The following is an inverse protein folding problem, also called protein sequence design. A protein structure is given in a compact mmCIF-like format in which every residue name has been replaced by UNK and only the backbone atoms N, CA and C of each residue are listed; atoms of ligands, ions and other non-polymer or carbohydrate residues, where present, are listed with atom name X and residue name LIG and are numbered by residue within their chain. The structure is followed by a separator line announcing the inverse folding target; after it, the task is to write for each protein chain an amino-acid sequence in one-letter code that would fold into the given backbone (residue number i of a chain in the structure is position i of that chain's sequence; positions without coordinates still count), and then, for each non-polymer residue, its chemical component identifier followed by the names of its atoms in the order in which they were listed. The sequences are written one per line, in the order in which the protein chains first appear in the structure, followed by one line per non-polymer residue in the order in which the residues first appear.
data_IF_576357663834
#
_entry.id   IF_576357663834
#
_cell.length_a   1.000
_cell.length_b   1.000
_cell.length_c   1.000
_cell.angle_alpha   90.00
_cell.angle_beta   90.00
_cell.angle_gamma   90.00
#
_symmetry.space_group_name_H-M   'P 1'
#
loop_
_entity.id
_entity.type
_entity.pdbx_description
1 polymer ?
#
# COMPACT_ATOMS: atom_id res chain seq x y z
N UNK A 1 17.97 6.60 18.38
CA UNK A 1 16.48 6.76 18.99
C UNK A 1 14.87 7.08 17.77
N UNK A 2 14.99 7.27 17.34
CA UNK A 2 14.00 8.06 16.66
C UNK A 2 13.42 6.64 15.47
N UNK A 3 14.24 5.73 15.15
CA UNK A 3 13.94 5.00 13.72
C UNK A 3 13.35 3.39 14.92
N UNK A 4 13.84 3.71 16.16
CA UNK A 4 13.35 2.76 16.82
C UNK A 4 12.13 3.04 17.23
N UNK A 5 11.86 4.13 17.77
CA UNK A 5 10.83 4.10 18.34
C UNK A 5 9.39 4.28 17.34
N UNK A 6 9.94 4.65 15.66
CA UNK A 6 8.66 4.81 14.96
C UNK A 6 8.38 3.13 14.27
N UNK A 7 9.95 2.45 14.59
CA UNK A 7 9.50 1.24 14.19
C UNK A 7 8.36 0.46 14.94
N UNK A 8 8.47 0.74 16.22
CA UNK A 8 7.92 0.02 17.98
C UNK A 8 6.42 0.68 17.46
N UNK A 9 6.31 1.61 17.05
CA UNK A 9 4.43 2.38 16.75
C UNK A 9 3.92 1.45 15.52
N UNK A 10 4.90 1.12 14.78
CA UNK A 10 4.15 0.75 13.71
C UNK A 10 3.74 -1.03 13.73
N UNK A 11 4.55 -1.39 14.59
CA UNK A 11 4.92 -2.92 15.33
C UNK A 11 3.45 -3.34 15.90
N UNK A 12 2.97 -1.82 16.66
CA UNK A 12 2.22 -1.90 17.63
C UNK A 12 0.92 -1.95 16.47
N UNK A 13 0.68 -0.78 15.87
CA UNK A 13 -0.28 -0.79 14.59
C UNK A 13 -0.34 -2.29 13.85
N UNK A 14 -0.28 -3.19 13.88
CA UNK A 14 0.47 -4.42 13.89
C UNK A 14 -0.71 -5.36 14.74
N UNK A 15 -0.14 -5.43 15.86
CA UNK A 15 -0.82 -6.43 17.12
C UNK A 15 -2.33 -5.72 17.24
N UNK A 16 -2.43 -4.58 16.87
CA UNK A 16 -3.84 -4.46 17.01
C UNK A 16 -4.82 -5.26 15.93
N UNK A 17 -4.13 -5.49 14.94
CA UNK A 17 -4.84 -5.70 13.40
C UNK A 17 -4.69 -7.12 13.36
N UNK A 18 -4.32 -7.83 14.18
CA UNK A 18 -4.57 -9.02 14.64
C UNK A 18 -6.19 -9.71 15.54
N UNK A 19 -6.96 -8.86 15.91
CA UNK A 19 -7.95 -8.85 16.39
C UNK A 19 -8.97 -8.73 15.15
N UNK A 20 -8.76 -7.43 14.70
CA UNK A 20 -9.24 -6.31 13.79
C UNK A 20 -9.57 -6.66 12.57
N UNK A 21 -8.18 -6.92 11.76
CA UNK A 21 -7.97 -6.66 10.85
C UNK A 21 -7.09 -8.08 10.55
N UNK A 22 -7.54 -9.42 10.68
CA UNK A 22 -6.85 -10.20 10.58
C UNK A 22 -6.06 -10.63 9.15
N UNK A 23 -6.63 -10.40 8.42
CA UNK A 23 -6.10 -11.34 6.82
C UNK A 23 -5.05 -10.02 6.75
N UNK A 24 -5.40 -8.61 6.79
CA UNK A 24 -4.41 -7.64 6.62
C UNK A 24 -3.02 -7.98 7.85
N UNK A 25 -3.07 -8.13 8.73
CA UNK A 25 -2.35 -8.72 9.82
C UNK A 25 -1.63 -10.07 9.37
N UNK A 26 -2.19 -11.46 8.76
CA UNK A 26 -0.95 -11.97 8.08
C UNK A 26 -0.42 -11.71 6.92
N UNK A 27 -0.75 -10.88 6.30
CA UNK A 27 -0.03 -10.56 5.14
C UNK A 27 0.62 -9.65 5.38
N UNK A 28 0.80 -8.98 6.19
CA UNK A 28 1.97 -7.81 6.79
C UNK A 28 2.88 -8.35 7.13
N UNK A 29 2.92 -9.87 7.52
CA UNK A 29 4.17 -10.46 8.30
C UNK A 29 5.28 -11.17 7.40
N UNK A 30 5.04 -10.59 6.00
CA UNK A 30 5.52 -10.89 5.05
C UNK A 30 6.64 -9.97 4.76
N UNK A 31 6.34 -8.58 5.13
CA UNK A 31 6.74 -7.33 5.34
C UNK A 31 7.62 -6.94 6.19
N UNK A 32 8.75 -6.96 6.08
CA UNK A 32 9.44 -6.18 7.39
C UNK A 32 9.61 -4.94 7.38
N UNK A 33 9.32 -3.87 8.59
CA UNK A 33 9.26 -2.43 8.79
C UNK A 33 10.62 -1.93 8.55
N UNK A 34 11.01 -0.91 8.25
CA UNK A 34 12.50 -0.23 7.33
C UNK A 34 11.93 1.29 7.90
N UNK A 35 12.06 1.75 9.03
CA UNK A 35 11.95 2.92 9.01
C UNK A 35 13.50 3.09 8.80
N UNK A 36 13.44 4.72 8.03
CA UNK A 36 14.84 5.42 7.48
C UNK A 36 14.57 7.25 7.97
N UNK A 37 15.69 7.65 7.66
CA UNK A 37 15.82 9.51 7.76
C UNK A 37 16.39 9.61 5.93
N UNK A 38 15.75 9.78 5.22
CA UNK A 38 16.05 9.90 3.93
C UNK A 38 15.30 11.27 3.48
N UNK A 39 15.87 11.97 3.11
CA UNK A 39 15.10 12.86 2.07
C UNK A 39 15.14 13.07 0.58
N UNK A 40 15.08 11.49 0.35
CA UNK A 40 14.54 10.87 -1.16
C UNK A 40 13.38 10.40 -1.01
N UNK A 41 13.14 10.02 0.43
CA UNK A 41 11.79 9.43 1.17
C UNK A 41 10.70 10.39 1.69
N UNK A 42 9.99 11.02 1.00
CA UNK A 42 8.93 11.93 1.66
C UNK A 42 7.80 11.33 2.55
N UNK A 43 7.28 10.58 2.68
CA UNK A 43 6.58 9.45 3.15
C UNK A 43 7.15 8.16 3.28
N UNK A 44 6.73 6.83 2.41
CA UNK A 44 6.98 5.79 2.37
C UNK A 44 6.80 5.03 0.70
N UNK A 45 7.45 3.72 1.19
CA UNK A 45 7.27 3.09 0.14
C UNK A 45 7.25 1.73 0.48
N UNK A 46 6.81 0.47 -0.48
CA UNK A 46 7.43 -0.87 -0.42
C UNK A 46 7.97 -1.58 -1.46
N UNK A 47 8.84 -2.51 -1.21
CA UNK A 47 9.37 -3.05 -2.34
C UNK A 47 8.98 -5.01 -2.32
N UNK A 48 8.07 -5.23 -1.72
CA UNK A 48 7.97 -6.33 -1.91
C UNK A 48 7.90 -7.72 -0.50
N UNK A 49 9.50 -7.13 0.17
CA UNK A 49 9.95 -7.59 0.87
C UNK A 49 9.80 -6.33 2.49
N UNK A 50 9.88 -5.56 2.06
CA UNK A 50 9.94 -4.61 3.22
C UNK A 50 9.39 -3.14 2.45
N UNK A 51 8.45 -2.27 3.79
CA UNK A 51 7.64 -1.29 4.03
C UNK A 51 9.27 -0.06 4.33
N UNK A 52 9.87 0.54 3.96
CA UNK A 52 10.22 1.62 3.96
C UNK A 52 9.60 2.92 4.31
N UNK A 53 9.97 3.79 5.63
CA UNK A 53 8.99 4.62 5.58
C UNK A 53 10.10 5.96 6.45
N UNK A 54 10.04 7.44 6.16
CA UNK A 54 10.54 7.84 6.47
C UNK A 54 9.96 8.42 7.78
N UNK A 55 11.25 8.04 9.18
CA UNK A 55 10.29 8.32 10.60
C UNK A 55 10.46 9.91 10.82
N UNK A 56 10.56 10.92 10.15
CA UNK A 56 10.18 12.60 10.69
C UNK A 56 9.03 12.34 9.98
N UNK A 57 8.56 11.90 8.87
CA UNK A 57 7.14 12.16 8.95
C UNK A 57 6.13 11.31 9.63
N UNK A 58 6.72 9.88 9.54
CA UNK A 58 5.61 8.88 10.48
C UNK A 58 5.83 9.54 11.67
N UNK A 59 6.54 10.53 12.38
CA UNK A 59 5.91 10.90 13.68
C UNK A 59 5.10 12.18 13.68
N UNK A 60 4.77 12.63 12.66
CA UNK A 60 3.56 13.39 12.75
C UNK A 60 2.57 12.82 11.84
N UNK A 61 2.28 11.85 11.74
CA UNK A 61 1.01 11.19 11.31
C UNK A 61 -0.06 10.75 12.75
N UNK A 62 -1.10 11.20 12.68
CA UNK A 62 -2.01 10.14 13.61
C UNK A 62 -1.81 8.83 12.88
N UNK A 63 -2.98 8.26 13.99
CA UNK A 63 -3.03 6.57 13.97
C UNK A 63 -3.89 6.44 12.88
N UNK A 64 -4.95 6.84 12.12
CA UNK A 64 -5.64 7.07 11.44
C UNK A 64 -4.88 6.84 9.82
N UNK A 65 -4.19 7.73 9.56
CA UNK A 65 -3.03 8.09 8.66
C UNK A 65 -2.12 6.63 8.35
N UNK A 66 -1.63 6.42 9.69
CA UNK A 66 -0.95 5.71 9.72
C UNK A 66 -1.13 4.08 9.82
N UNK A 67 -2.56 4.17 10.12
CA UNK A 67 -3.26 2.89 10.28
C UNK A 67 -3.18 2.77 8.28
N UNK A 68 -3.94 3.75 7.50
CA UNK A 68 -4.03 3.30 6.17
C UNK A 68 -3.14 3.48 5.54
N UNK A 69 -1.66 3.91 5.81
CA UNK A 69 -0.43 4.19 4.59
C UNK A 69 -0.10 2.61 5.24
N UNK A 70 -0.24 1.92 5.96
CA UNK A 70 0.60 1.09 6.43
C UNK A 70 -0.24 -0.43 5.59
N UNK A 71 -1.43 -0.24 5.73
CA UNK A 71 -2.14 -1.19 5.12
C UNK A 71 -2.59 -1.01 3.61
N UNK A 72 -2.48 0.21 3.28
CA UNK A 72 -2.29 0.05 1.97
C UNK A 72 -0.95 -0.05 0.98
N UNK A 73 -0.01 0.18 1.88
CA UNK A 73 1.03 -0.66 1.17
C UNK A 73 1.30 -1.88 1.09
N UNK A 74 0.84 -2.90 2.51
CA UNK A 74 0.60 -4.37 2.27
C UNK A 74 -0.51 -4.54 1.45
N UNK A 75 -1.29 -3.84 0.96
CA UNK A 75 -2.31 -4.33 -0.22
C UNK A 75 -2.09 -4.18 -1.16
N UNK A 76 -1.16 -3.01 -1.90
CA UNK A 76 -0.19 -3.18 -3.16
C UNK A 76 0.49 -4.24 -3.40
N UNK A 77 1.17 -4.98 -2.42
CA UNK A 77 1.98 -5.55 -2.74
C UNK A 77 1.46 -7.18 -2.86
N UNK A 78 -0.08 -7.61 -1.76
CA UNK A 78 -1.45 -8.20 -2.09
C UNK A 78 -1.89 -8.47 -3.65
N UNK A 79 -2.12 -7.43 -3.96
CA UNK A 79 -2.80 -7.05 -5.29
C UNK A 79 -2.01 -7.19 -6.35
N UNK A 80 -0.92 -7.24 -6.51
CA UNK A 80 0.59 -7.15 -7.35
C UNK A 80 0.58 -6.06 -8.02
N UNK A 81 0.64 -5.01 -7.61
CA UNK A 81 1.06 -3.41 -7.67
C UNK A 81 2.26 -3.14 -8.21
N UNK A 82 3.67 -4.46 -7.12
CA UNK A 82 4.75 -4.35 -7.36
C UNK A 82 5.29 -4.21 -8.67
N UNK A 83 4.40 -4.64 -9.55
CA UNK A 83 4.59 -5.05 -11.26
C UNK A 83 4.82 -3.64 -11.76
N UNK A 84 6.04 -3.75 -12.54
CA UNK A 84 5.78 -2.56 -13.59
C UNK A 84 4.24 -2.12 -14.42
N UNK A 85 3.77 -0.67 -14.62
CA UNK A 85 2.91 -0.56 -15.30
C UNK A 85 3.38 -1.19 -16.56
N UNK A 86 2.02 -1.77 -17.16
CA UNK A 86 1.91 -2.12 -18.83
C UNK A 86 1.36 -0.97 -19.35
N UNK A 87 0.98 0.22 -19.18
CA UNK A 87 0.42 1.36 -19.66
C UNK A 87 1.17 2.58 -19.86
N UNK A 88 1.27 3.33 -20.30
CA UNK A 88 2.55 4.47 -20.53
C UNK A 88 1.95 5.62 -19.35
N UNK A 89 0.81 6.05 -18.84
CA UNK A 89 0.56 7.21 -17.67
C UNK A 89 0.59 6.63 -16.81
N UNK A 90 2.07 6.42 -16.42
CA UNK A 90 2.35 6.07 -14.67
C UNK A 90 1.32 6.67 -13.61
N UNK A 91 1.17 7.99 -13.91
CA UNK A 91 0.74 8.63 -12.80
C UNK A 91 -1.16 8.49 -12.74
N UNK A 92 -1.50 8.04 -14.09
CA UNK A 92 -3.00 7.87 -13.80
C UNK A 92 -3.15 5.94 -13.46
N UNK A 93 -1.89 5.42 -13.96
CA UNK A 93 -1.49 3.87 -13.21
C UNK A 93 -1.38 3.45 -12.03
N UNK A 94 -0.87 4.45 -11.45
CA UNK A 94 -1.11 4.54 -9.76
C UNK A 94 -2.01 4.69 -9.22
N UNK A 95 -2.93 5.82 -9.88
CA UNK A 95 -3.58 6.52 -9.07
C UNK A 95 -4.60 5.35 -9.48
N UNK A 96 -5.17 4.27 -10.03
CA UNK A 96 -5.79 3.50 -10.78
C UNK A 96 -5.72 2.24 -9.68
N UNK A 97 -4.28 1.77 -9.04
CA UNK A 97 -4.07 1.13 -8.35
C UNK A 97 -4.22 1.80 -6.54
N UNK A 98 -4.14 2.86 -6.68
CA UNK A 98 -4.42 3.60 -5.17
C UNK A 98 -6.33 3.35 -5.50
N UNK A 99 -6.59 3.60 -6.23
CA UNK A 99 -8.38 3.46 -5.82
C UNK A 99 -8.74 2.18 -5.64
N UNK A 100 -8.12 0.94 -6.08
CA UNK A 100 -8.38 -0.34 -6.19
C UNK A 100 -8.33 -0.66 -4.87
N UNK A 101 -6.61 -0.30 -4.16
CA UNK A 101 -6.17 -0.56 -2.97
C UNK A 101 -7.00 -0.14 -1.56
N UNK A 102 -7.31 1.21 -1.69
CA UNK A 102 -7.77 2.15 -1.09
C UNK A 102 -9.74 1.27 -0.64
N UNK A 103 -10.25 1.07 -2.27
CA UNK A 103 -11.60 -0.10 -2.13
C UNK A 103 -11.61 -0.56 -1.29
N UNK A 104 -10.48 -2.05 -1.48
CA UNK A 104 -10.42 -3.21 -0.71
C UNK A 104 -10.62 -2.61 1.13
N UNK A 105 -9.71 -1.79 1.58
CA UNK A 105 -9.47 -1.23 2.36
C UNK A 105 -10.67 -0.83 2.99
N UNK A 106 -11.34 0.05 2.43
CA UNK A 106 -12.66 0.49 3.08
C UNK A 106 -13.67 -0.83 2.94
N UNK A 107 -13.59 -1.74 1.83
CA UNK A 107 -14.57 -2.78 2.20
C UNK A 107 -14.78 -3.83 3.27
N UNK A 108 -12.94 -3.75 4.04
CA UNK A 108 -12.61 -4.52 4.98
C UNK A 108 -12.57 -3.90 6.48
N UNK A 109 -13.33 -2.36 6.47
CA UNK A 109 -13.46 -1.61 7.58
C UNK A 109 -12.26 -0.66 8.04
N UNK A 110 -11.40 -0.65 7.33
CA UNK A 110 -10.26 0.90 7.42
C UNK A 110 -10.99 1.69 7.22
N UNK A 111 -10.54 2.83 8.36
CA UNK A 111 -10.68 4.47 8.17
C UNK A 111 -9.59 4.84 7.64
N UNK A 112 -10.07 5.47 6.41
CA UNK A 112 -9.51 6.20 5.32
C UNK A 112 -9.25 7.63 5.85
N UNK A 113 -8.09 8.03 5.92
CA UNK A 113 -8.30 9.75 5.45
C UNK A 113 -9.17 10.56 4.60
N UNK A 114 -9.42 11.85 4.88
CA UNK A 114 -10.45 12.44 3.91
C UNK A 114 -9.65 12.55 2.85
N UNK A 115 -8.61 12.63 2.47
CA UNK A 115 -7.73 12.69 1.52
C UNK A 115 -7.01 11.89 0.52
N UNK A 116 -7.78 10.83 0.93
CA UNK A 116 -7.36 9.12 0.47
C UNK A 116 -8.30 9.34 -1.07
N UNK A 117 -7.05 8.99 -1.64
CA UNK A 117 -7.28 8.55 -3.49
C UNK A 117 -8.85 7.35 -3.00
N UNK A 118 -10.03 8.37 -3.49
CA UNK A 118 -10.85 7.11 -3.05
C UNK A 118 -12.28 8.00 -4.15
N UNK A 119 -12.60 7.09 -5.50
CA UNK A 119 -13.49 7.20 -6.48
C UNK A 119 -14.73 6.52 -5.74
N UNK A 120 -15.81 7.37 -5.53
CA UNK A 120 -16.80 5.95 -5.13
C UNK A 120 -17.59 5.45 -6.17
N UNK A 121 -17.47 6.01 -7.78
CA UNK A 121 -18.09 5.67 -8.58
C UNK A 121 -17.12 4.74 -9.38
N UNK A 122 -16.06 3.87 -8.79
CA UNK A 122 -15.14 3.08 -9.08
C UNK A 122 -15.02 2.25 -8.35
N UNK A 123 -15.47 1.71 -7.24
CA UNK A 123 -15.72 1.23 -6.15
C UNK A 123 -16.51 0.13 -6.77
N UNK A 124 -14.92 -1.73 -6.92
CA UNK A 124 -15.50 -2.82 -7.40
C UNK A 124 -15.46 -2.52 -8.83
N UNK A 125 -14.94 -1.25 -9.47
CA UNK A 125 -14.17 -1.83 -10.58
C UNK A 125 -12.72 -2.53 -10.98
N UNK A 126 -12.82 -3.12 -12.10
CA UNK A 126 -11.11 -3.47 -12.21
C UNK A 126 -10.26 -2.51 -12.47
N UNK A 127 -9.28 -2.96 -12.51
CA UNK A 127 -7.78 -1.69 -12.80
C UNK A 127 -7.91 -1.31 -13.82
N UNK A 128 -7.93 -1.91 -15.19
CA UNK A 128 -8.26 -1.24 -16.66
C UNK A 128 -9.82 -0.47 -16.74
N UNK A 129 -10.66 -0.96 -15.83
CA UNK A 129 -11.86 0.27 -15.85
C UNK A 129 -11.63 1.31 -15.12
N UNK A 130 -10.86 0.83 -14.00
CA UNK A 130 -10.33 2.21 -13.23
C UNK A 130 -9.52 3.40 -14.01
N UNK A 131 -8.55 2.75 -14.82
CA UNK A 131 -7.49 3.54 -15.63
C UNK A 131 -8.11 4.06 -16.71
N UNK A 132 -9.21 3.57 -17.02
CA UNK A 132 -9.35 4.11 -18.59
C UNK A 132 -10.84 5.02 -18.14
N UNK A 133 -11.42 5.11 -16.77
CA UNK A 133 -12.33 6.31 -16.12
C UNK A 133 -11.30 7.44 -15.42
N UNK A 134 -10.16 7.22 -15.48
CA UNK A 134 -9.19 7.90 -15.06
C UNK A 134 -8.83 9.20 -15.93
N UNK A 135 -9.24 8.66 -17.28
CA UNK A 135 -9.20 9.58 -18.73
C UNK A 135 -10.14 10.79 -19.15
N UNK A 136 -10.83 10.32 -18.38
CA UNK A 136 -12.26 11.44 -18.04
C UNK A 136 -12.46 12.34 -16.40
N UNK A 137 -10.95 11.96 -15.69
CA UNK A 137 -10.96 12.49 -14.21
C UNK A 137 -10.43 13.92 -14.62
N UNK A 138 -10.90 15.16 -14.52
CA UNK A 138 -11.12 16.84 -14.69
C UNK A 138 -9.82 17.33 -14.59
N UNK A 139 -9.05 16.79 -13.45
CA UNK A 139 -7.68 17.17 -12.86
C UNK A 139 -7.12 16.09 -11.47
N UNK A 140 -6.44 15.00 -12.69
CA UNK A 140 -6.19 13.75 -11.79
C UNK A 140 -4.33 14.47 -10.73
N UNK A 141 -4.30 15.54 -11.38
CA UNK A 141 -3.13 15.89 -10.70
C UNK A 141 -3.64 16.41 -9.22
N UNK A 142 -4.06 16.94 -9.20
CA UNK A 142 -5.01 17.08 -7.78
C UNK A 142 -4.89 15.83 -6.48
N UNK A 143 -5.01 14.49 -7.03
CA UNK A 143 -4.96 13.50 -5.91
C UNK A 143 -3.43 13.32 -5.65
N UNK A 144 -3.58 12.95 -4.32
CA UNK A 144 -2.43 13.01 -3.82
C UNK A 144 -1.86 11.63 -3.42
N UNK A 145 -1.17 10.40 -3.94
CA UNK A 145 -0.99 9.46 -3.37
C UNK A 145 -0.27 9.32 -2.28
N UNK A 146 -0.51 8.73 -1.09
CA UNK A 146 -0.08 8.10 0.17
C UNK A 146 1.45 7.84 0.45
N UNK A 147 1.87 7.02 -0.81
CA UNK A 147 3.35 6.40 -0.87
C UNK A 147 4.33 6.83 -2.17
N UNK A 148 5.02 6.68 -2.00
CA UNK A 148 5.37 6.39 -3.36
C UNK A 148 6.00 5.30 -4.26
N UNK A 149 5.06 5.28 -5.35
CA UNK A 149 5.54 3.96 -6.10
C UNK A 149 6.79 3.36 -5.98
N UNK A 150 7.20 1.89 -6.12
CA UNK A 150 8.54 0.88 -6.22
C UNK A 150 9.47 1.71 -7.66
N UNK A 151 10.14 2.93 -6.85
CA UNK A 151 11.26 3.13 -7.92
C UNK A 151 11.24 4.49 -7.68
N UNK A 152 10.12 5.56 -7.25
CA UNK A 152 10.13 6.74 -7.33
C UNK A 152 10.50 7.56 -6.36
N UNK A 153 11.70 7.33 -6.06
CA UNK A 153 12.53 8.29 -5.04
C UNK A 153 12.51 9.63 -5.11
N UNK A 154 13.01 10.68 -4.95
CA UNK A 154 12.91 11.65 -5.07
C UNK A 154 14.54 12.10 -5.60
N UNK A 155 14.90 12.90 -6.58
CA UNK A 155 16.09 13.22 -6.80
C UNK A 155 16.74 14.09 -5.60
N UNK A 156 17.74 13.39 -5.60
CA UNK A 156 18.56 13.97 -4.29
C UNK A 156 19.43 15.35 -3.91
N UNK A 157 19.03 15.77 -3.44
CA UNK A 157 19.10 17.32 -2.95
C UNK A 157 20.83 17.02 -2.58
N UNK A 158 21.62 18.25 -2.97
CA UNK A 158 23.08 17.97 -2.84
C UNK A 158 23.50 17.98 -1.36
N UNK A 159 22.77 18.55 -0.59
CA UNK A 159 23.37 18.45 1.14
C UNK A 159 22.21 17.39 2.08
N UNK A 160 20.98 16.79 0.98
CA UNK A 160 20.26 15.85 1.39
C UNK A 160 20.68 14.88 2.23
N UNK A 161 20.11 14.29 3.66
CA UNK A 161 20.38 13.15 4.00
C UNK A 161 20.17 12.00 3.45
N UNK A 162 21.20 10.91 3.20
CA UNK A 162 21.07 9.61 2.17
C UNK A 162 21.22 9.16 3.83
N UNK A 163 20.36 7.88 3.57
CA UNK A 163 20.15 6.59 4.54
C UNK A 163 20.63 5.20 3.77
N UNK A 164 22.12 4.69 4.08
CA UNK A 164 22.26 3.91 3.61
C UNK A 164 21.50 2.52 4.01
N UNK A 165 20.25 2.36 4.32
CA UNK A 165 19.52 1.66 4.86
C UNK A 165 18.13 1.75 3.78
N UNK A 166 17.72 2.97 3.13
CA UNK A 166 17.20 2.85 2.28
C UNK A 166 17.67 1.97 0.74
N UNK A 167 17.63 1.10 0.66
CA UNK A 167 17.91 -0.27 -1.04
C UNK A 167 16.83 -0.83 -0.66
N UNK A 168 15.21 -0.08 -1.44
CA UNK A 168 14.54 -0.77 -2.20
C UNK A 168 14.94 -1.32 -3.30
N UNK A 169 14.47 -2.36 -3.63
CA UNK A 169 14.92 -3.28 -4.56
C UNK A 169 13.83 -3.71 -5.47
N UNK A 170 13.78 -3.48 -6.49
CA UNK A 170 12.71 -4.03 -8.11
C UNK A 170 12.22 -5.34 -7.46
N UNK A 171 11.10 -6.04 -7.47
CA UNK A 171 10.26 -7.05 -7.56
C UNK A 171 10.94 -7.88 -8.18
N UNK A 172 11.31 -9.16 -7.95
CA UNK A 172 11.87 -10.35 -9.28
C UNK A 172 10.49 -11.28 -9.90
N UNK A 173 10.11 -12.16 -10.33
CA UNK A 173 9.03 -13.18 -10.75
C UNK A 173 9.02 -14.43 -9.44
N UNK A 174 10.35 -14.42 -9.06
CA UNK A 174 9.43 -15.57 -7.34
C UNK A 174 9.04 -14.53 -6.63
N UNK A 175 9.40 -13.44 -6.16
CA UNK A 175 8.86 -12.70 -5.02
C UNK A 175 7.56 -12.39 -6.14
N UNK A 176 6.75 -11.92 -6.54
CA UNK A 176 5.38 -11.79 -7.50
C UNK A 176 4.56 -13.17 -6.96
N UNK A 177 5.39 -13.88 -7.58
CA UNK A 177 4.31 -15.36 -7.33
C UNK A 177 4.10 -15.37 -6.18
N UNK A 178 4.96 -15.27 -5.30
CA UNK A 178 5.01 -15.76 -3.88
C UNK A 178 3.68 -14.95 -3.20
N UNK A 179 3.73 -13.56 -3.31
CA UNK A 179 2.74 -12.73 -2.95
C UNK A 179 0.86 -13.05 -3.41
N UNK A 180 1.47 -13.87 -5.01
CA UNK A 180 0.28 -14.16 -5.28
C UNK A 180 -0.68 -15.46 -4.33
N UNK A 181 0.85 -16.44 -3.58
CA UNK A 181 0.13 -17.37 -3.75
C UNK A 181 0.26 -17.13 -2.10
N UNK A 182 0.65 -15.93 -1.16
CA UNK A 182 0.32 -15.37 0.07
C UNK A 182 -1.39 -14.97 0.26
N UNK A 183 -1.80 -14.13 -0.89
CA UNK A 183 -2.89 -13.80 -0.94
C UNK A 183 -4.01 -14.92 -0.98
N UNK A 184 -3.80 -15.48 -1.67
CA UNK A 184 -4.50 -17.20 -2.05
C UNK A 184 -4.80 -18.11 -0.74
N UNK A 185 -3.50 -18.01 -0.41
CA UNK A 185 -3.66 -18.49 1.30
C UNK A 185 -4.20 -17.64 2.50
N UNK A 186 -4.15 -16.27 2.22
CA UNK A 186 -4.83 -16.09 3.31
C UNK A 186 -6.85 -15.88 3.13
N UNK A 187 -6.80 -15.57 1.55
CA UNK A 187 -8.23 -15.85 1.47
C UNK A 187 -8.69 -17.38 2.12
N UNK A 188 -8.47 -18.65 1.79
CA UNK A 188 -8.58 -19.85 2.61
C UNK A 188 -8.85 -19.69 3.57
N UNK A 189 -7.71 -19.27 4.23
CA UNK A 189 -7.62 -19.23 5.97
C UNK A 189 -8.47 -18.49 6.51
N UNK A 190 -9.14 -17.17 5.64
CA UNK A 190 -10.20 -16.60 6.27
C UNK A 190 -11.63 -16.35 5.43
N UNK A 191 -11.59 -17.44 5.05
CA UNK A 191 -12.64 -17.76 4.06
C UNK A 191 -13.87 -18.63 5.34
N UNK A 192 -14.91 -17.24 4.83
CA UNK A 192 -16.08 -17.53 6.42
C UNK A 192 -15.98 -16.81 7.07
N UNK A 193 -14.98 -15.97 7.21
CA UNK A 193 -14.71 -15.55 8.90
C UNK A 193 -15.52 -13.91 8.25
N UNK A 194 -16.07 -13.80 9.90
CA UNK A 194 -16.42 -12.17 10.09
C UNK A 194 -15.85 -10.88 9.06
N UNK A 195 -14.39 -11.25 9.12
CA UNK A 195 -13.51 -10.33 8.32
C UNK A 195 -13.11 -10.30 7.00
N UNK A 196 -13.36 -10.64 5.76
CA UNK A 196 -13.75 -11.11 4.72
C UNK A 196 -14.92 -11.43 4.40
N UNK A 197 -15.08 -9.88 4.06
CA UNK A 197 -16.51 -9.45 3.91
C UNK A 197 -16.98 -10.00 2.44
N UNK A 198 -18.14 -10.44 2.19
CA UNK A 198 -18.51 -11.59 0.97
C UNK A 198 -17.95 -10.32 -0.34
N UNK A 199 -18.21 -8.58 -0.41
CA UNK A 199 -18.11 -7.94 -1.75
C UNK A 199 -16.35 -8.32 -1.54
N UNK A 200 -15.49 -8.09 -0.64
CA UNK A 200 -13.61 -7.78 -0.95
C UNK A 200 -13.70 -9.66 -1.56
N UNK A 201 -14.16 -10.94 -0.99
CA UNK A 201 -14.20 -12.03 -1.33
C UNK A 201 -14.32 -12.31 -2.96
N UNK A 202 -15.45 -11.65 -3.16
CA UNK A 202 -15.77 -11.54 -4.76
C UNK A 202 -15.05 -10.53 -5.55
N UNK A 203 -14.77 -9.72 -5.17
CA UNK A 203 -13.27 -8.85 -6.13
C UNK A 203 -12.26 -9.05 -6.02
N UNK A 204 -11.62 -10.05 -5.49
CA UNK A 204 -10.10 -10.34 -4.96
C UNK A 204 -10.51 -12.13 -6.16
N UNK A 205 -11.67 -12.43 -6.04
CA UNK A 205 -12.18 -13.86 -7.08
C UNK A 205 -12.08 -13.51 -8.69
N UNK A 206 -12.61 -12.24 -8.89
CA UNK A 206 -12.82 -12.15 -10.30
C UNK A 206 -11.37 -11.52 -10.70
N UNK A 207 -10.27 -11.45 -10.02
CA UNK A 207 -8.82 -10.75 -10.93
C UNK A 207 -8.24 -12.19 -11.68
N UNK A 208 -8.14 -11.94 -12.80
CA UNK A 208 -7.61 -12.69 -13.59
C UNK A 208 -6.30 -13.38 -13.28
#
# INVERSE_FOLDING_TARGET
MLLRTQRGVWEGDRGVWEREQPMTADLATHLMLQPVIDDRLSTALCDGRRIFFNARTSAGLDGIRRHHLQAHLVWHCALGHLRPSPLPDLRRWHLACDQEVNAILLLLGFRLPDDAVLFPACIGRSLEQIYAWLDGHPDPSLESPPDLSGGALADPMPDGVRDPQLDPRPPDSGLLLAWEQRLQHSLQRHAGSPHLTGPVAALLASRP
#
